data_IF_620677082540
#
_entry.id   IF_620677082540
#
_cell.length_a   1.000
_cell.length_b   1.000
_cell.length_c   1.000
_cell.angle_alpha   90.00
_cell.angle_beta   90.00
_cell.angle_gamma   90.00
#
_symmetry.space_group_name_H-M   'P 1'
#
loop_
_entity.id
_entity.type
_entity.pdbx_description
1 polymer ?
#
# COMPACT_ATOMS: atom_id res chain seq x y z
N UNK A 1 6.93 -2.53 10.85
CA UNK A 1 7.70 -3.01 9.87
C UNK A 1 8.39 -1.01 9.01
N UNK A 2 7.63 -0.21 9.29
CA UNK A 2 8.26 0.87 9.56
C UNK A 2 9.61 1.31 10.71
N UNK A 3 9.13 1.24 11.72
CA UNK A 3 9.85 1.31 13.27
C UNK A 3 11.31 0.58 13.10
N UNK A 4 11.20 -0.85 12.93
CA UNK A 4 11.85 -2.04 12.45
C UNK A 4 13.05 -0.76 11.58
N UNK A 5 12.85 -0.60 10.21
CA UNK A 5 13.62 -0.47 9.54
C UNK A 5 14.21 1.12 9.74
N UNK A 6 13.64 1.49 11.08
CA UNK A 6 14.24 2.80 11.13
C UNK A 6 15.04 2.90 12.10
N UNK A 7 14.80 2.08 13.27
CA UNK A 7 15.99 1.61 13.72
C UNK A 7 17.28 1.18 13.00
N UNK A 8 16.75 0.45 12.46
CA UNK A 8 18.28 -0.39 11.46
C UNK A 8 18.66 0.52 10.88
N UNK A 9 18.16 1.35 10.14
CA UNK A 9 18.77 2.89 9.47
C UNK A 9 19.92 2.75 10.62
N UNK A 10 19.54 3.71 11.46
CA UNK A 10 20.34 3.82 12.83
C UNK A 10 21.70 2.88 13.33
N UNK A 11 20.88 1.77 12.98
CA UNK A 11 21.92 1.01 13.63
C UNK A 11 23.54 1.04 12.39
N UNK A 12 23.09 0.78 11.50
CA UNK A 12 24.03 0.65 10.32
C UNK A 12 24.72 1.43 9.69
N UNK A 13 23.82 2.62 10.02
CA UNK A 13 24.89 4.05 9.64
C UNK A 13 26.38 4.57 9.62
N UNK A 14 26.73 3.79 11.15
CA UNK A 14 28.37 3.77 10.83
C UNK A 14 28.89 2.91 9.91
N UNK A 15 28.42 2.13 9.47
CA UNK A 15 29.02 1.48 7.94
C UNK A 15 28.56 1.79 6.98
N UNK A 16 28.14 3.01 6.91
CA UNK A 16 27.57 3.93 5.34
C UNK A 16 26.48 2.68 4.71
N UNK A 17 25.90 2.14 5.31
CA UNK A 17 24.97 1.21 4.66
C UNK A 17 23.47 2.20 4.82
N UNK A 18 22.76 2.35 3.71
CA UNK A 18 21.51 2.90 3.66
C UNK A 18 20.11 1.91 3.54
N UNK A 19 19.45 2.14 4.28
CA UNK A 19 18.37 1.37 4.06
C UNK A 19 16.99 2.07 3.88
N UNK A 20 16.27 1.53 2.62
CA UNK A 20 15.40 2.34 2.08
C UNK A 20 13.98 1.39 2.10
N UNK A 21 12.99 2.32 2.77
CA UNK A 21 11.44 1.64 2.92
C UNK A 21 10.55 2.00 1.32
N UNK A 22 10.29 1.15 0.37
CA UNK A 22 9.33 0.67 -0.95
C UNK A 22 7.80 0.91 -0.20
N UNK A 23 7.12 1.60 -0.28
CA UNK A 23 5.38 1.70 -0.06
C UNK A 23 5.05 1.54 -1.47
N UNK A 24 4.35 0.22 -2.04
CA UNK A 24 3.54 -0.15 -3.08
C UNK A 24 2.23 0.44 -2.56
N UNK A 25 1.67 0.92 -3.97
CA UNK A 25 0.25 1.12 -3.67
C UNK A 25 -0.42 -0.29 -4.34
N UNK A 26 -1.60 -0.24 -5.56
CA UNK A 26 -1.51 -1.30 -5.62
C UNK A 26 -0.81 -1.34 -7.38
N UNK A 27 -0.64 -2.64 -7.43
CA UNK A 27 -0.63 -3.21 -8.94
C UNK A 27 -1.41 -4.51 -9.28
N UNK A 28 -1.20 -4.57 -10.53
CA UNK A 28 -2.27 -5.55 -11.14
C UNK A 28 -0.64 -6.73 -11.18
N UNK A 29 -0.91 -7.57 -10.39
CA UNK A 29 -0.30 -8.81 -9.90
C UNK A 29 -1.45 -10.20 -10.47
N UNK A 30 -0.72 -11.21 -9.86
CA UNK A 30 -1.18 -12.66 -9.62
C UNK A 30 -2.33 -12.61 -8.27
N UNK A 31 -1.67 -11.42 -7.45
CA UNK A 31 -2.17 -11.93 -6.00
C UNK A 31 -3.41 -11.76 -6.29
N UNK A 32 -4.70 -11.20 -6.82
CA UNK A 32 -5.94 -10.79 -6.87
C UNK A 32 -6.79 -12.25 -7.24
N UNK A 33 -6.03 -13.15 -8.80
CA UNK A 33 -6.60 -13.88 -8.85
C UNK A 33 -6.25 -15.65 -7.88
N UNK A 34 -5.40 -15.71 -6.85
CA UNK A 34 -4.60 -16.48 -5.97
C UNK A 34 -5.48 -16.37 -4.73
N UNK A 35 -6.37 -15.30 -4.57
CA UNK A 35 -7.06 -15.13 -3.22
C UNK A 35 -7.86 -16.12 -2.90
N UNK A 36 -8.06 -16.63 -1.85
CA UNK A 36 -9.07 -17.37 -1.28
C UNK A 36 -9.57 -16.82 -0.37
N UNK A 37 -11.36 -17.10 -0.05
CA UNK A 37 -11.80 -16.55 0.55
C UNK A 37 -12.33 -18.01 1.10
N UNK A 38 -12.56 -17.67 2.54
CA UNK A 38 -13.36 -18.69 3.54
C UNK A 38 -14.51 -18.93 3.25
N UNK A 39 -15.47 -19.96 2.91
CA UNK A 39 -16.96 -19.87 2.96
C UNK A 39 -17.34 -19.53 3.67
N UNK A 40 -16.83 -19.67 5.56
CA UNK A 40 -17.78 -19.13 6.15
C UNK A 40 -17.96 -17.45 6.19
N UNK A 41 -16.56 -17.04 6.02
CA UNK A 41 -16.66 -15.69 5.84
C UNK A 41 -17.51 -14.69 4.74
N UNK A 42 -17.96 -15.71 3.41
CA UNK A 42 -19.00 -15.66 2.31
C UNK A 42 -19.98 -15.78 3.18
N UNK A 43 -20.49 -16.50 4.07
CA UNK A 43 -22.28 -16.94 5.20
C UNK A 43 -21.99 -16.19 5.76
N UNK A 44 -21.63 -15.33 6.61
CA UNK A 44 -21.56 -14.39 7.82
C UNK A 44 -22.55 -13.63 7.66
N UNK A 45 -23.59 -14.01 8.20
CA UNK A 45 -24.70 -12.87 8.30
C UNK A 45 -24.42 -11.43 9.01
N UNK A 46 -23.53 -11.03 9.42
CA UNK A 46 -23.39 -9.33 9.98
C UNK A 46 -22.43 -8.96 9.29
N UNK A 47 -21.39 -9.81 8.82
CA UNK A 47 -20.33 -9.48 8.20
C UNK A 47 -19.69 -9.68 6.32
N UNK A 48 -20.84 -10.87 6.35
CA UNK A 48 -20.13 -11.32 4.63
C UNK A 48 -20.78 -10.56 3.21
N UNK A 49 -21.87 -9.63 3.74
CA UNK A 49 -22.10 -8.68 2.62
C UNK A 49 -20.93 -7.82 2.75
N UNK A 50 -21.07 -6.71 4.01
CA UNK A 50 -20.36 -6.01 3.89
C UNK A 50 -18.70 -6.00 3.36
N UNK A 51 -18.33 -7.16 3.89
CA UNK A 51 -16.89 -7.79 3.39
C UNK A 51 -16.98 -8.05 1.53
N UNK A 52 -17.57 -8.63 1.52
CA UNK A 52 -17.78 -8.79 -0.15
C UNK A 52 -17.67 -7.74 -0.68
N UNK A 53 -18.67 -6.57 -0.86
CA UNK A 53 -18.81 -5.15 -1.20
C UNK A 53 -17.33 -4.56 -1.76
N UNK A 54 -16.48 -4.41 -0.40
CA UNK A 54 -15.21 -3.83 -0.22
C UNK A 54 -14.55 -4.70 -0.61
N UNK A 55 -14.48 -5.81 -1.03
CA UNK A 55 -13.27 -6.91 -1.72
C UNK A 55 -13.56 -6.35 -3.07
N UNK A 56 -14.87 -6.33 -3.54
CA UNK A 56 -14.72 -6.29 -5.13
C UNK A 56 -14.09 -4.44 -5.79
N UNK A 57 -14.51 -3.71 -4.65
CA UNK A 57 -13.70 -2.21 -4.93
C UNK A 57 -12.47 -2.71 -4.90
N UNK A 58 -11.97 -3.35 -3.93
CA UNK A 58 -10.41 -3.84 -3.69
C UNK A 58 -9.73 -4.59 -5.02
N UNK A 59 -10.74 -5.83 -5.40
CA UNK A 59 -10.33 -6.50 -6.49
C UNK A 59 -10.28 -5.44 -7.80
N UNK A 60 -11.21 -4.48 -8.04
CA UNK A 60 -10.98 -3.44 -9.10
C UNK A 60 -9.58 -2.67 -9.14
N UNK A 61 -9.73 -2.13 -7.95
CA UNK A 61 -8.39 -1.37 -7.90
C UNK A 61 -6.77 -1.91 -8.38
N UNK A 62 -6.76 -3.21 -7.57
CA UNK A 62 -5.91 -4.13 -7.71
C UNK A 62 -5.61 -4.09 -9.45
N UNK A 63 -6.32 -4.90 -10.02
CA UNK A 63 -6.91 -4.81 -11.29
C UNK A 63 -6.18 -3.47 -12.39
N UNK A 64 -6.72 -2.78 -11.58
CA UNK A 64 -6.23 -1.26 -12.61
C UNK A 64 -5.16 -0.55 -12.09
N UNK A 65 -4.33 -1.39 -11.21
CA UNK A 65 -3.22 -1.11 -10.46
C UNK A 65 -2.15 -1.09 -11.57
N UNK A 66 -1.01 0.01 -11.09
CA UNK A 66 0.27 0.25 -12.25
C UNK A 66 0.82 -1.78 -12.56
N UNK A 67 1.65 -1.64 -13.77
CA UNK A 67 2.28 -2.36 -13.93
C UNK A 67 3.20 -2.98 -13.37
N UNK A 68 3.89 -3.79 -12.67
CA UNK A 68 5.07 -4.24 -11.84
C UNK A 68 6.39 -3.59 -12.63
N UNK A 69 6.53 -3.79 -13.49
CA UNK A 69 7.49 -3.32 -13.93
C UNK A 69 7.84 -1.61 -13.16
N UNK A 70 6.58 -0.83 -13.21
CA UNK A 70 6.80 0.56 -12.69
C UNK A 70 7.60 0.43 -11.27
N UNK A 71 7.24 -0.73 -10.59
CA UNK A 71 8.19 -0.78 -8.94
C UNK A 71 9.55 -1.13 -9.05
N UNK A 72 9.71 -2.16 -10.54
CA UNK A 72 10.99 -2.73 -10.78
C UNK A 72 11.87 -1.11 -11.25
N UNK A 73 11.52 -0.56 -12.17
CA UNK A 73 12.14 1.02 -12.60
C UNK A 73 12.25 1.43 -11.42
N UNK A 74 11.27 1.68 -10.28
CA UNK A 74 11.31 2.81 -9.46
C UNK A 74 13.04 2.16 -7.88
N UNK A 75 12.82 0.72 -8.08
CA UNK A 75 13.96 0.00 -7.29
C UNK A 75 14.91 0.61 -7.73
N UNK A 76 15.35 -0.06 -9.23
CA UNK A 76 16.38 0.25 -9.47
C UNK A 76 17.17 1.71 -9.66
N UNK A 77 16.25 2.53 -9.86
CA UNK A 77 16.30 4.57 -9.49
C UNK A 77 16.95 4.79 -8.28
N UNK A 78 16.35 3.83 -7.40
CA UNK A 78 16.75 3.89 -5.90
C UNK A 78 17.86 3.31 -5.39
N UNK A 79 18.41 2.24 -5.70
CA UNK A 79 19.78 1.32 -5.95
C UNK A 79 20.88 2.24 -6.66
N UNK A 80 20.65 3.01 -7.89
CA UNK A 80 21.86 3.80 -8.50
C UNK A 80 22.22 5.31 -7.64
N UNK A 81 21.08 5.61 -6.53
CA UNK A 81 21.40 6.87 -5.90
C UNK A 81 22.51 6.83 -4.56
N UNK A 82 23.31 7.77 -4.55
CA UNK A 82 24.53 7.57 -3.62
C UNK A 82 23.88 8.34 -2.19
N UNK A 83 22.48 9.12 -2.81
CA UNK A 83 21.77 9.28 -1.57
C UNK A 83 20.24 9.06 -1.80
N UNK A 84 19.68 7.84 -1.91
CA UNK A 84 18.41 7.71 -1.83
C UNK A 84 17.83 7.81 -0.30
N UNK A 85 16.40 8.22 -0.84
CA UNK A 85 15.31 8.94 0.26
C UNK A 85 15.15 7.78 0.80
N UNK A 86 14.94 7.85 2.53
CA UNK A 86 14.24 6.91 3.28
C UNK A 86 12.73 6.10 2.65
N UNK A 87 12.45 6.43 2.39
CA UNK A 87 10.99 6.44 2.01
C UNK A 87 10.60 6.71 0.72
N UNK A 88 10.08 5.72 -0.50
CA UNK A 88 9.66 5.92 -1.45
C UNK A 88 8.20 5.41 -1.95
N UNK A 89 7.27 6.28 -2.07
CA UNK A 89 6.40 5.90 -2.19
C UNK A 89 5.98 5.30 -3.99
N UNK A 90 5.67 4.73 -4.10
CA UNK A 90 5.28 3.79 -5.68
C UNK A 90 3.90 3.56 -6.13
N UNK A 91 3.06 4.06 -6.80
CA UNK A 91 1.69 3.46 -7.27
C UNK A 91 0.70 4.19 -8.17
N UNK A 92 -0.11 4.00 -8.23
CA UNK A 92 -1.14 5.23 -8.97
C UNK A 92 -1.16 6.05 -8.48
N UNK A 93 -1.01 7.58 -8.98
CA UNK A 93 -0.59 9.13 -8.76
C UNK A 93 -1.72 9.51 -7.60
N UNK A 94 -3.12 8.81 -7.83
CA UNK A 94 -4.56 9.50 -6.61
C UNK A 94 -4.25 8.88 -5.67
N UNK A 95 -3.25 7.29 -5.31
CA UNK A 95 -3.43 6.74 -4.07
C UNK A 95 -2.01 7.30 -3.49
N UNK A 96 -1.12 7.84 -4.39
CA UNK A 96 0.27 8.58 -4.04
C UNK A 96 0.15 9.80 -3.05
N UNK A 97 -0.80 10.60 -4.08
CA UNK A 97 -1.48 11.84 -3.69
C UNK A 97 -2.30 11.89 -1.99
N UNK A 98 -2.99 10.67 -2.15
CA UNK A 98 -3.82 10.51 -1.17
C UNK A 98 -3.06 10.20 0.46
N UNK A 99 -1.88 9.14 -0.16
CA UNK A 99 -1.07 8.81 1.36
C UNK A 99 -0.11 10.05 1.70
N UNK A 100 0.19 10.84 0.72
CA UNK A 100 0.75 12.22 1.10
C UNK A 100 0.06 13.06 2.10
N UNK A 101 -1.20 13.18 1.44
CA UNK A 101 -2.36 14.10 2.37
C UNK A 101 -2.57 14.02 3.93
N UNK A 102 -2.02 12.57 3.82
CA UNK A 102 -2.69 12.16 5.88
C UNK A 102 -1.58 12.91 6.44
N UNK A 103 0.01 13.43 6.01
CA UNK A 103 -0.05 14.29 6.81
C UNK A 103 -0.58 15.85 7.16
N UNK A 104 -1.22 15.94 6.95
CA UNK A 104 -2.43 17.43 6.61
C UNK A 104 -3.83 17.10 7.28
N UNK A 105 -4.46 16.14 7.23
CA UNK A 105 -5.52 15.25 7.68
C UNK A 105 -5.75 14.92 8.50
N UNK A 106 -6.57 15.49 9.79
CA UNK A 106 -6.98 14.81 10.59
C UNK A 106 -7.31 13.70 10.85
N UNK A 107 -6.79 12.57 11.19
CA UNK A 107 -7.03 11.16 11.29
C UNK A 107 -8.87 10.71 10.84
N UNK A 108 -9.56 11.11 11.91
CA UNK A 108 -10.82 11.40 11.60
C UNK A 108 -11.60 11.27 10.28
N UNK A 109 -11.40 12.39 9.22
CA UNK A 109 -11.87 12.77 8.12
C UNK A 109 -10.99 11.88 7.23
N UNK A 110 -9.91 11.62 7.33
CA UNK A 110 -9.06 10.22 6.56
C UNK A 110 -10.02 8.75 6.49
N UNK A 111 -10.11 8.91 8.35
CA UNK A 111 -11.00 7.51 7.97
C UNK A 111 -12.35 7.50 7.40
N UNK A 112 -12.91 8.59 7.62
CA UNK A 112 -14.35 9.01 7.02
C UNK A 112 -14.19 8.55 5.43
N UNK A 113 -13.03 9.49 5.07
CA UNK A 113 -13.00 9.39 3.37
C UNK A 113 -13.28 7.99 3.39
N UNK A 114 -12.07 6.78 4.14
CA UNK A 114 -11.52 5.55 3.65
C UNK A 114 -13.28 4.62 3.92
N UNK A 115 -13.97 5.08 4.29
CA UNK A 115 -14.97 4.42 4.98
C UNK A 115 -16.04 4.53 3.64
N UNK A 116 -16.28 5.42 3.30
CA UNK A 116 -17.08 5.96 1.82
C UNK A 116 -16.17 4.78 0.77
N UNK A 117 -15.09 5.23 0.64
CA UNK A 117 -14.44 4.54 -1.07
C UNK A 117 -14.58 3.46 -0.53
N UNK A 118 -14.25 2.35 0.61
CA UNK A 118 -14.53 0.92 0.70
C UNK A 118 -16.15 0.92 0.90
N UNK A 119 -17.41 1.60 1.10
CA UNK A 119 -18.51 1.13 1.50
C UNK A 119 -18.25 0.15 2.70
N UNK A 120 -17.80 0.52 3.29
CA UNK A 120 -17.73 -0.10 4.71
C UNK A 120 -19.01 1.52 5.73
N UNK A 121 -20.02 0.59 6.04
CA UNK A 121 -21.07 1.35 6.69
C UNK A 121 -20.70 1.32 8.30
#
# INVERSE_FOLDING_TARGET
MEGYSEALALEVHPFHIKVCVVEPGDFNTGFTDNRNISEQTRLDADYGESFLKSLEIIEKEERNGCHPQKLGAAICKIVERTNPPFRTKVGPWIQVLFAKSKKWLPDAVMQYALRIFYAIK
#
